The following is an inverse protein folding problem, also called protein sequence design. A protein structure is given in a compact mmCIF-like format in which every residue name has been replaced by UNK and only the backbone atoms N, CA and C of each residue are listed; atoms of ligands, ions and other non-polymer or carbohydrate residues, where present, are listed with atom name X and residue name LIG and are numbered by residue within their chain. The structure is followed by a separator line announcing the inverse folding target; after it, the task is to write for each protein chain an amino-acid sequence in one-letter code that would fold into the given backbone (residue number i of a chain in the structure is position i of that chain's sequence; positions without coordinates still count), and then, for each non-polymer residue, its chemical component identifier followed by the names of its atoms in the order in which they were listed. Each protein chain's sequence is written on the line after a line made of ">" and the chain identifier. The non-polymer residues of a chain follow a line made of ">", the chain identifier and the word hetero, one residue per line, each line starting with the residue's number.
data_IF_027035421608
#
_entry.id   IF_027035421608
#
_cell.length_a   1.000
_cell.length_b   1.000
_cell.length_c   1.000
_cell.angle_alpha   90.00
_cell.angle_beta   90.00
_cell.angle_gamma   90.00
#
_symmetry.space_group_name_H-M   'P 1'
#
loop_
_entity.id
_entity.type
_entity.pdbx_description
1 polymer ?
#
# COMPACT_ATOMS: atom_id res chain seq x y z
N UNK A 1 2.12 -21.34 -0.10
CA UNK A 1 0.86 -20.59 -0.98
C UNK A 1 1.27 -18.94 -0.95
N UNK A 2 0.97 -18.47 -2.18
CA UNK A 2 1.04 -16.96 -2.49
C UNK A 2 0.20 -16.52 -1.35
N UNK A 3 0.74 -15.33 -0.75
CA UNK A 3 -0.36 -14.64 0.03
C UNK A 3 -1.49 -14.23 -0.60
N UNK A 4 -2.71 -14.19 -0.78
CA UNK A 4 -3.88 -13.88 -1.42
C UNK A 4 -3.43 -12.56 -1.16
N UNK A 5 -4.03 -11.69 -2.73
CA UNK A 5 -3.83 -10.08 -3.24
C UNK A 5 -4.60 -9.55 -2.42
N UNK A 6 -5.89 -10.09 -1.89
CA UNK A 6 -6.71 -9.37 -0.72
C UNK A 6 -6.25 -9.03 0.09
N UNK A 7 -5.71 -10.15 0.83
CA UNK A 7 -5.17 -9.90 2.19
C UNK A 7 -3.76 -8.99 2.78
N UNK A 8 -2.96 -9.32 1.20
CA UNK A 8 -1.71 -7.93 1.35
C UNK A 8 -2.53 -6.80 1.21
N UNK A 9 -3.37 -6.16 0.11
CA UNK A 9 -3.88 -5.04 0.33
C UNK A 9 -3.88 -4.41 1.54
N UNK A 10 -4.87 -5.27 2.48
CA UNK A 10 -5.64 -5.04 3.57
C UNK A 10 -4.50 -4.40 4.67
N UNK A 11 -3.10 -5.34 4.17
CA UNK A 11 -1.91 -5.15 5.36
C UNK A 11 -1.28 -3.45 4.96
N UNK A 12 -1.24 -3.40 3.51
CA UNK A 12 -0.96 -2.03 2.66
C UNK A 12 -2.06 -0.88 3.32
N UNK A 13 -2.94 -1.10 3.67
CA UNK A 13 -4.00 -0.13 4.19
C UNK A 13 -3.95 0.09 6.01
N UNK A 14 -3.64 -1.04 5.99
CA UNK A 14 -3.66 -1.20 7.78
C UNK A 14 -2.12 -0.27 8.05
N UNK A 15 -1.48 -0.32 7.43
CA UNK A 15 0.02 0.25 7.27
C UNK A 15 -0.06 1.61 6.94
N UNK A 16 -0.17 2.14 6.07
CA UNK A 16 -0.76 3.00 5.84
C UNK A 16 -2.03 4.29 6.67
N UNK A 17 -3.03 3.53 7.01
CA UNK A 17 -3.69 4.50 7.88
C UNK A 17 -3.12 4.47 9.36
N UNK A 18 -2.24 3.36 9.97
CA UNK A 18 -1.77 3.69 11.40
C UNK A 18 -0.64 4.49 11.15
N UNK A 19 0.28 4.44 9.74
CA UNK A 19 1.23 5.72 10.40
C UNK A 19 1.27 6.91 9.04
N UNK A 20 0.29 6.44 8.51
CA UNK A 20 0.31 7.73 7.82
C UNK A 20 0.74 7.64 6.34
N UNK A 21 1.74 8.62 6.03
CA UNK A 21 1.96 8.70 4.50
C UNK A 21 3.43 7.75 5.08
N UNK A 22 3.80 6.81 3.58
CA UNK A 22 4.43 5.32 3.64
C UNK A 22 4.89 5.36 2.08
N UNK A 23 6.90 4.97 2.50
CA UNK A 23 6.65 4.56 1.10
C UNK A 23 6.65 3.19 0.68
N UNK A 24 6.60 3.11 -0.81
CA UNK A 24 6.32 1.99 -1.10
C UNK A 24 7.38 1.20 -0.89
N UNK A 25 8.48 1.47 -1.18
CA UNK A 25 10.16 0.69 -0.89
C UNK A 25 9.87 0.13 0.29
N UNK A 26 9.29 1.04 1.77
CA UNK A 26 9.12 0.30 2.53
C UNK A 26 8.03 -0.82 3.00
N UNK A 27 6.68 -0.32 2.77
CA UNK A 27 5.79 -1.16 2.40
C UNK A 27 6.41 -2.52 1.74
N UNK A 28 7.11 -2.73 1.03
CA UNK A 28 7.44 -3.79 0.14
C UNK A 28 8.17 -4.71 0.92
N UNK A 29 9.42 -4.32 1.65
CA UNK A 29 10.43 -4.67 3.05
C UNK A 29 9.94 -4.89 3.87
N UNK A 30 8.74 -4.61 4.13
CA UNK A 30 7.81 -5.28 5.41
C UNK A 30 6.83 -6.16 4.92
N UNK A 31 6.78 -6.38 3.82
CA UNK A 31 5.38 -6.89 3.40
C UNK A 31 6.12 -8.23 2.42
N UNK A 32 7.73 -8.18 2.76
CA UNK A 32 8.36 -9.52 1.90
C UNK A 32 7.92 -9.62 0.25
N UNK A 33 7.55 -8.35 -0.33
CA UNK A 33 7.40 -8.46 -1.82
C UNK A 33 8.26 -7.71 -2.37
N UNK A 34 8.01 -7.75 -3.70
CA UNK A 34 8.64 -6.86 -4.40
C UNK A 34 8.32 -5.41 -4.49
N UNK A 35 8.82 -4.56 -4.78
CA UNK A 35 8.37 -2.89 -5.31
C UNK A 35 7.56 -3.03 -6.20
N UNK A 36 7.70 -4.04 -7.10
CA UNK A 36 6.78 -3.87 -8.60
C UNK A 36 5.25 -4.18 -7.84
N UNK A 37 5.11 -5.15 -7.18
CA UNK A 37 3.92 -6.04 -6.49
C UNK A 37 3.11 -4.72 -6.02
N UNK A 38 4.03 -4.48 -4.84
CA UNK A 38 3.62 -2.93 -4.10
C UNK A 38 3.07 -2.04 -5.08
N UNK A 39 3.60 -1.71 -5.80
CA UNK A 39 3.05 -0.41 -6.73
C UNK A 39 1.64 -0.61 -6.84
N UNK A 40 1.64 -1.78 -7.70
CA UNK A 40 0.21 -2.50 -8.75
C UNK A 40 -0.70 -2.09 -7.33
N UNK A 41 -0.68 -2.99 -6.56
CA UNK A 41 -1.73 -2.94 -5.57
C UNK A 41 -1.82 -1.54 -4.69
N UNK A 42 -1.23 -0.66 -4.51
CA UNK A 42 -1.13 0.65 -4.16
C UNK A 42 -2.06 1.77 -5.42
N UNK A 43 -1.85 1.31 -6.65
CA UNK A 43 -2.20 1.51 -7.85
C UNK A 43 -3.91 1.37 -7.77
N UNK A 44 -3.95 -0.15 -7.35
CA UNK A 44 -5.30 -0.77 -7.40
C UNK A 44 -6.50 0.03 -6.25
N UNK A 45 -5.12 0.26 -5.08
CA UNK A 45 -5.83 0.59 -4.31
C UNK A 45 -6.50 2.39 -4.01
N UNK A 46 -5.58 2.91 -4.84
CA UNK A 46 -6.07 4.27 -5.75
C UNK A 46 -7.02 4.27 -6.26
N UNK A 47 -7.40 3.61 -7.31
CA UNK A 47 -8.00 3.57 -8.66
C UNK A 47 -9.22 3.21 -7.92
N UNK A 48 -9.43 2.35 -6.81
CA UNK A 48 -10.85 2.09 -5.49
C UNK A 48 -11.18 3.16 -4.72
N UNK A 49 -9.92 4.41 -4.66
CA UNK A 49 -10.48 5.76 -3.82
C UNK A 49 -10.15 5.15 -2.70
N UNK A 50 -9.26 4.65 -2.51
CA UNK A 50 -8.57 4.08 -0.76
C UNK A 50 -7.28 4.78 -0.20
N UNK A 51 -6.47 4.95 -1.27
CA UNK A 51 -5.30 5.58 -0.97
C UNK A 51 -4.83 6.82 -2.17
N UNK A 52 -4.27 7.34 -1.73
CA UNK A 52 -3.41 8.40 -2.66
C UNK A 52 -1.76 8.06 -2.82
N UNK A 53 -1.70 8.41 -3.83
CA UNK A 53 -0.02 7.88 -4.21
C UNK A 53 0.67 9.45 -4.98
N UNK A 54 1.86 9.62 -4.57
CA UNK A 54 2.67 10.61 -5.14
C UNK A 54 4.19 10.31 -4.84
N UNK A 55 5.09 10.52 -5.38
CA UNK A 55 6.41 10.83 -5.41
C UNK A 55 7.10 8.92 -5.05
N UNK A 56 6.36 7.96 -4.94
CA UNK A 56 6.33 6.59 -4.23
C UNK A 56 6.01 6.71 -2.83
N UNK A 57 5.43 7.51 -2.63
CA UNK A 57 4.62 7.18 -1.06
C UNK A 57 3.10 7.00 -1.27
N UNK A 58 2.81 6.55 -0.65
CA UNK A 58 1.54 6.29 -0.35
C UNK A 58 0.78 6.73 1.15
N UNK A 59 -0.27 7.26 1.04
CA UNK A 59 -1.06 7.96 2.06
C UNK A 59 -2.43 7.65 1.46
N UNK A 60 -3.43 7.72 3.50
CA UNK A 60 -4.31 7.40 3.31
C UNK A 60 -5.48 8.86 2.71
N UNK A 61 -6.69 8.18 1.38
CA UNK A 61 -7.34 9.31 1.27
C UNK A 61 -8.41 10.09 2.38
N UNK A 62 -8.54 9.62 3.33
CA UNK A 62 -9.52 9.72 4.49
C UNK A 62 -7.66 10.68 4.87
N UNK A 63 -7.98 11.70 5.20
CA UNK A 63 -7.44 12.38 6.69
C UNK A 63 -8.13 11.92 7.78
N UNK A 64 -7.16 11.63 8.85
CA UNK A 64 -7.71 11.25 10.24
C UNK A 64 -8.01 12.86 10.95
#
# INVERSE_FOLDING_TARGET
>A
MREPVELRRQRIMSVVESRGPVKVSALAAELDVSVVTVRRDVEELTRAGRLRRGHGVARPLREP
#
